data_IF_987344827277
#
_entry.id   IF_987344827277
#
_cell.length_a   1.000
_cell.length_b   1.000
_cell.length_c   1.000
_cell.angle_alpha   90.00
_cell.angle_beta   90.00
_cell.angle_gamma   90.00
#
_symmetry.space_group_name_H-M   'P 1'
#
loop_
_entity.id
_entity.type
_entity.pdbx_description
1 polymer ?
#
# COMPACT_ATOMS: atom_id res chain seq x y z
N UNK A 1 5.43 -8.21 29.02
CA UNK A 1 4.34 -7.50 27.79
C UNK A 1 5.01 -8.65 26.52
N UNK A 2 3.61 -8.84 26.03
CA UNK A 2 3.51 -9.51 24.44
C UNK A 2 4.26 -8.23 22.91
N UNK A 3 4.69 -9.22 22.38
CA UNK A 3 5.56 -8.53 21.17
C UNK A 3 4.23 -7.78 20.42
N UNK A 4 3.13 -7.86 20.43
CA UNK A 4 2.00 -7.10 19.69
C UNK A 4 2.14 -5.85 20.44
N UNK A 5 1.58 -5.94 21.83
CA UNK A 5 1.54 -4.50 22.46
C UNK A 5 2.92 -3.70 22.43
N UNK A 6 3.88 -4.17 22.39
CA UNK A 6 5.24 -3.75 22.34
C UNK A 6 5.57 -2.86 20.82
N UNK A 7 4.49 -3.32 19.94
CA UNK A 7 4.15 -2.60 18.29
C UNK A 7 3.45 -1.44 18.53
N UNK A 8 2.11 -1.84 19.18
CA UNK A 8 0.79 -0.89 19.14
C UNK A 8 1.36 0.04 19.97
N UNK A 9 1.98 0.15 20.96
CA UNK A 9 2.62 1.04 21.91
C UNK A 9 4.14 1.83 21.42
N UNK A 10 4.36 1.51 20.34
CA UNK A 10 5.60 1.87 19.67
C UNK A 10 4.89 2.90 18.50
N UNK A 11 3.63 2.27 17.64
CA UNK A 11 3.33 3.23 16.83
C UNK A 11 2.33 4.46 17.43
N UNK A 12 1.67 3.99 18.29
CA UNK A 12 0.93 5.23 19.11
C UNK A 12 2.08 6.46 19.56
N UNK A 13 2.87 5.79 20.14
CA UNK A 13 3.69 6.98 20.67
C UNK A 13 4.73 7.58 19.71
N UNK A 14 4.82 6.69 18.51
CA UNK A 14 5.66 7.37 17.08
C UNK A 14 4.79 8.38 16.54
N UNK A 15 3.48 7.91 16.31
CA UNK A 15 2.37 8.89 15.70
C UNK A 15 1.66 10.13 16.65
N UNK A 16 2.02 10.37 18.15
CA UNK A 16 1.51 11.33 19.40
C UNK A 16 3.16 11.86 19.21
N UNK A 17 4.27 11.28 19.50
CA UNK A 17 5.65 12.43 19.18
C UNK A 17 5.44 12.82 17.54
N UNK A 18 5.08 12.14 16.40
CA UNK A 18 5.50 13.38 15.39
C UNK A 18 4.10 14.24 14.97
N UNK A 19 3.00 13.85 16.26
CA UNK A 19 2.06 14.80 15.87
C UNK A 19 2.52 16.16 16.28
N UNK A 20 2.25 15.99 18.20
CA UNK A 20 3.48 17.01 18.86
C UNK A 20 4.56 18.02 17.87
N UNK A 21 5.37 17.10 17.58
CA UNK A 21 6.06 17.60 16.93
C UNK A 21 5.70 18.58 15.63
N UNK A 22 5.09 18.04 14.84
CA UNK A 22 4.05 19.01 13.81
C UNK A 22 3.43 19.99 14.89
N UNK A 23 2.42 20.08 15.06
CA UNK A 23 2.08 21.53 16.09
C UNK A 23 2.46 22.40 16.91
N UNK A 24 3.38 21.71 17.82
CA UNK A 24 4.56 22.25 18.45
C UNK A 24 5.80 23.66 18.09
N UNK A 25 6.13 22.99 16.85
CA UNK A 25 7.07 23.62 15.70
C UNK A 25 8.53 23.50 16.49
N UNK A 26 8.35 22.04 17.59
CA UNK A 26 9.22 22.16 18.42
C UNK A 26 10.81 21.99 17.57
N UNK A 27 11.82 22.79 17.23
CA UNK A 27 13.14 22.35 15.79
C UNK A 27 13.92 21.15 16.47
N UNK A 28 14.20 20.89 17.99
CA UNK A 28 15.07 19.67 18.43
C UNK A 28 14.15 18.38 18.34
N UNK A 29 12.90 18.63 17.95
CA UNK A 29 12.21 17.12 18.13
C UNK A 29 11.89 16.63 16.65
N UNK A 30 11.45 17.97 15.87
CA UNK A 30 11.85 17.42 14.37
C UNK A 30 13.13 16.92 13.81
N UNK A 31 14.29 17.48 14.48
CA UNK A 31 15.64 16.98 13.90
C UNK A 31 15.78 15.74 14.72
N UNK A 32 15.51 14.97 15.89
CA UNK A 32 15.23 13.92 16.28
C UNK A 32 14.94 12.70 15.54
N UNK A 33 13.62 13.44 15.15
CA UNK A 33 12.21 12.67 14.67
C UNK A 33 12.94 12.34 13.23
N UNK A 34 13.86 12.87 12.39
CA UNK A 34 14.65 12.94 11.06
C UNK A 34 15.70 12.26 11.62
N UNK A 35 16.43 12.30 12.72
CA UNK A 35 17.75 11.33 12.97
C UNK A 35 17.29 10.26 13.14
N UNK A 36 16.08 9.66 13.59
CA UNK A 36 15.34 8.43 13.24
C UNK A 36 14.74 8.11 11.80
N UNK A 37 14.19 8.64 11.44
CA UNK A 37 13.82 8.02 9.78
C UNK A 37 14.81 6.91 9.25
N UNK A 38 15.90 6.82 9.01
CA UNK A 38 16.72 5.99 8.86
C UNK A 38 16.86 4.43 9.37
N UNK A 39 16.38 4.49 10.74
CA UNK A 39 15.42 3.49 11.31
C UNK A 39 14.39 2.84 10.93
N UNK A 40 13.32 3.93 10.64
CA UNK A 40 11.99 3.07 9.64
C UNK A 40 12.42 2.13 8.42
N UNK A 41 13.37 3.28 7.67
CA UNK A 41 13.36 2.82 6.48
C UNK A 41 14.58 1.42 6.61
N UNK A 42 15.05 1.15 7.21
CA UNK A 42 15.88 0.04 7.51
C UNK A 42 15.25 -1.07 7.83
N UNK A 43 14.01 -1.03 8.76
CA UNK A 43 12.83 -2.08 9.03
C UNK A 43 12.60 -2.25 8.16
N UNK A 44 11.84 -0.92 7.42
CA UNK A 44 11.03 -1.87 6.28
C UNK A 44 12.09 -2.13 4.69
N UNK A 45 13.28 -1.56 4.78
CA UNK A 45 13.93 -3.06 3.51
C UNK A 45 14.13 -4.14 3.81
N UNK A 46 14.41 -4.56 5.34
CA UNK A 46 14.37 -5.68 6.02
C UNK A 46 13.12 -6.31 5.92
N UNK A 47 12.11 -5.82 6.05
CA UNK A 47 10.70 -6.94 5.91
C UNK A 47 10.83 -7.03 4.17
N UNK A 48 11.38 -6.08 3.28
CA UNK A 48 10.90 -6.03 2.16
C UNK A 48 11.48 -7.21 1.35
N UNK A 49 13.33 -6.99 1.88
CA UNK A 49 14.48 -8.25 1.51
C UNK A 49 13.49 -9.59 1.86
N UNK A 50 12.96 -10.03 2.70
CA UNK A 50 12.16 -11.29 2.88
C UNK A 50 10.89 -11.95 2.10
N UNK A 51 10.39 -10.64 1.74
CA UNK A 51 9.39 -10.81 1.21
C UNK A 51 9.20 -11.51 0.01
N UNK A 52 10.02 -11.49 -1.02
CA UNK A 52 10.17 -11.94 -2.48
C UNK A 52 10.60 -13.40 -2.21
N UNK A 53 11.48 -13.42 -1.57
CA UNK A 53 12.31 -14.93 -1.54
C UNK A 53 11.06 -15.93 -0.81
N UNK A 54 10.51 -15.33 0.45
CA UNK A 54 9.32 -16.03 1.31
C UNK A 54 7.99 -16.61 -0.09
N UNK A 55 7.94 -15.23 -0.25
CA UNK A 55 6.64 -15.49 -1.53
C UNK A 55 6.55 -16.99 -2.38
N UNK A 56 8.30 -16.66 -3.35
CA UNK A 56 8.24 -17.37 -4.30
C UNK A 56 8.52 -18.63 -4.02
N UNK A 57 9.26 -19.23 -2.65
CA UNK A 57 9.64 -20.59 -1.64
C UNK A 57 7.84 -21.09 -1.31
N UNK A 58 6.98 -20.10 -0.87
CA UNK A 58 5.46 -20.76 -0.20
C UNK A 58 4.96 -20.76 -1.40
N UNK A 59 4.53 -20.09 -2.48
CA UNK A 59 4.03 -20.94 -4.13
C UNK A 59 4.72 -21.82 -4.20
N UNK A 60 6.39 -22.10 -4.73
CA UNK A 60 6.42 -23.50 -5.02
C UNK A 60 6.26 -24.68 -4.19
N UNK A 61 6.31 -24.77 -2.95
CA UNK A 61 6.08 -25.69 -2.20
C UNK A 61 4.79 -26.04 -2.16
N UNK A 62 4.13 -24.65 -2.08
CA UNK A 62 1.94 -24.77 -1.83
C UNK A 62 1.83 -25.76 -2.96
N UNK A 63 2.42 -25.36 -4.09
CA UNK A 63 1.58 -25.50 -5.23
C UNK A 63 2.28 -26.89 -5.78
N UNK A 64 2.99 -27.11 -5.12
CA UNK A 64 3.87 -28.88 -5.25
C UNK A 64 3.58 -29.04 -4.28
N UNK A 65 2.65 -29.22 -3.45
CA UNK A 65 1.97 -30.19 -2.17
C UNK A 65 0.33 -30.45 -2.65
N UNK A 66 -0.05 -30.01 -3.32
CA UNK A 66 -1.48 -29.98 -4.06
C UNK A 66 -1.53 -31.12 -5.32
N UNK A 67 -0.26 -31.05 -5.64
CA UNK A 67 -0.17 -32.56 -6.42
C UNK A 67 -0.77 -32.86 -8.13
N UNK A 68 -2.66 -32.06 -7.81
CA UNK A 68 -2.73 -32.07 -9.24
C UNK A 68 -3.85 -30.45 -9.67
N UNK A 69 -2.90 -30.32 -10.82
CA UNK A 69 -3.42 -29.17 -11.41
C UNK A 69 -4.75 -28.22 -11.38
N UNK A 70 -5.83 -29.61 -11.27
CA UNK A 70 -7.48 -29.17 -11.11
C UNK A 70 -7.78 -28.75 -9.69
N UNK A 71 -6.89 -28.71 -9.25
CA UNK A 71 -7.37 -28.60 -7.73
C UNK A 71 -6.89 -27.18 -7.31
N UNK A 72 -5.68 -26.66 -8.04
CA UNK A 72 -5.38 -25.42 -8.23
C UNK A 72 -5.97 -24.56 -8.87
N UNK A 73 -6.47 -24.75 -9.87
CA UNK A 73 -7.55 -23.86 -10.54
C UNK A 73 -8.66 -23.52 -10.01
N UNK A 74 -9.35 -24.85 -9.08
CA UNK A 74 -10.75 -24.51 -8.57
C UNK A 74 -10.32 -23.86 -6.97
N UNK A 75 -9.19 -23.65 -6.87
CA UNK A 75 -8.83 -22.89 -5.54
C UNK A 75 -8.78 -21.70 -6.21
N UNK A 76 -7.74 -21.43 -7.01
CA UNK A 76 -7.61 -20.05 -7.78
C UNK A 76 -9.14 -19.14 -7.96
N UNK A 77 -9.96 -19.87 -8.70
CA UNK A 77 -11.27 -19.57 -9.36
C UNK A 77 -11.98 -19.15 -7.69
N UNK A 78 -12.20 -19.92 -6.75
CA UNK A 78 -12.64 -19.71 -5.58
C UNK A 78 -12.58 -18.21 -4.62
N UNK A 79 -11.11 -18.24 -4.92
CA UNK A 79 -9.94 -16.75 -4.25
C UNK A 79 -10.27 -15.78 -4.88
N UNK A 80 -10.22 -15.60 -6.51
CA UNK A 80 -10.61 -14.74 -7.55
C UNK A 80 -11.95 -14.15 -7.17
N UNK A 81 -12.60 -14.95 -7.17
CA UNK A 81 -14.39 -14.68 -6.90
C UNK A 81 -14.64 -13.97 -5.57
N UNK A 82 -13.76 -14.58 -4.68
CA UNK A 82 -14.10 -14.21 -3.18
C UNK A 82 -13.14 -12.82 -3.20
N UNK A 83 -12.26 -12.55 -3.49
CA UNK A 83 -11.93 -10.90 -3.37
C UNK A 83 -12.02 -10.20 -4.47
N UNK A 84 -12.93 -10.48 -5.82
CA UNK A 84 -13.87 -9.44 -6.64
C UNK A 84 -14.77 -9.46 -5.33
N UNK A 85 -15.72 -10.05 -5.04
CA UNK A 85 -16.92 -10.02 -4.27
C UNK A 85 -16.31 -8.77 -3.01
N UNK A 86 -15.32 -9.03 -2.33
CA UNK A 86 -15.10 -8.42 -0.93
C UNK A 86 -14.57 -7.02 -1.48
N UNK A 87 -13.51 -7.05 -1.96
CA UNK A 87 -12.96 -5.56 -2.97
C UNK A 87 -14.04 -4.66 -3.54
N UNK A 88 -15.31 -5.56 -4.83
CA UNK A 88 -16.79 -4.99 -4.61
C UNK A 88 -17.41 -4.41 -3.42
N UNK A 89 -17.91 -4.87 -2.07
CA UNK A 89 -18.53 -4.56 -1.64
C UNK A 89 -17.57 -3.32 -0.39
N UNK A 90 -16.38 -3.63 -0.58
CA UNK A 90 -15.38 -2.52 0.50
C UNK A 90 -15.31 -1.32 -0.12
N UNK A 91 -15.00 -1.53 -1.78
CA UNK A 91 -15.43 -0.02 -3.03
C UNK A 91 -16.94 0.49 -2.58
N UNK A 92 -17.55 -0.26 -2.78
CA UNK A 92 -19.12 0.26 -2.36
C UNK A 92 -19.22 0.99 -1.40
N UNK A 93 -19.45 0.40 0.35
CA UNK A 93 -19.13 1.00 1.31
C UNK A 93 -18.30 1.84 1.52
N UNK A 94 -16.61 2.09 0.32
CA UNK A 94 -16.12 3.63 0.32
C UNK A 94 -16.90 4.42 -0.08
N UNK A 95 -17.32 4.69 -1.29
CA UNK A 95 -18.50 5.06 -1.47
C UNK A 95 -19.27 6.11 -1.16
N UNK A 96 -20.53 5.08 -0.08
CA UNK A 96 -21.18 5.21 0.49
C UNK A 96 -20.84 6.28 1.64
N UNK A 97 -19.89 5.76 2.41
CA UNK A 97 -19.37 6.58 3.17
C UNK A 97 -18.34 7.67 2.85
N UNK A 98 -18.24 7.93 1.94
CA UNK A 98 -17.15 9.04 1.02
C UNK A 98 -18.48 10.47 1.27
N UNK A 99 -19.70 9.82 0.23
CA UNK A 99 -20.76 10.35 0.13
C UNK A 99 -21.85 10.93 1.69
N UNK A 100 -21.49 9.99 2.19
CA UNK A 100 -22.62 10.49 3.62
C UNK A 100 -21.25 11.67 4.50
N UNK A 101 -20.17 11.43 4.69
CA UNK A 101 -19.26 12.30 4.96
C UNK A 101 -19.08 13.53 4.62
N UNK A 102 -19.12 13.14 3.05
CA UNK A 102 -18.78 14.19 1.94
C UNK A 102 -17.23 14.81 2.58
N UNK A 103 -16.15 14.00 2.73
CA UNK A 103 -14.67 14.60 3.33
C UNK A 103 -14.32 16.29 2.10
N UNK A 104 -14.04 17.33 2.69
CA UNK A 104 -14.08 18.49 2.23
C UNK A 104 -14.52 19.30 1.89
N UNK A 105 -15.87 19.30 2.34
CA UNK A 105 -16.98 19.87 2.13
C UNK A 105 -16.75 21.09 2.57
N UNK A 106 -16.24 21.13 3.84
CA UNK A 106 -15.63 22.48 4.82
C UNK A 106 -14.45 23.26 4.35
N UNK A 107 -13.89 22.81 3.41
CA UNK A 107 -12.75 23.51 2.77
C UNK A 107 -12.82 24.75 1.83
N UNK A 108 -12.27 25.96 2.52
CA UNK A 108 -12.74 27.28 1.73
C UNK A 108 -12.04 27.18 0.25
N UNK A 109 -13.09 28.48 -0.77
CA UNK A 109 -12.65 28.20 -2.15
C UNK A 109 -10.86 29.02 -2.34
N UNK A 110 -10.70 29.33 -1.65
CA UNK A 110 -9.10 30.24 -1.44
C UNK A 110 -7.92 29.16 -1.13
N UNK A 111 -8.05 28.56 -0.26
CA UNK A 111 -7.51 27.09 -0.02
C UNK A 111 -7.24 25.89 -1.01
N UNK A 112 -8.93 25.80 -1.35
CA UNK A 112 -9.02 25.02 -2.45
C UNK A 112 -8.22 25.28 -3.70
N UNK A 113 -8.16 26.73 -4.47
CA UNK A 113 -7.51 27.18 -5.43
C UNK A 113 -5.96 26.94 -4.86
N UNK A 114 -5.43 27.54 -3.80
CA UNK A 114 -4.40 27.36 -3.54
C UNK A 114 -3.75 25.84 -3.55
N UNK A 115 -4.66 24.62 -3.40
CA UNK A 115 -3.97 23.67 -3.44
C UNK A 115 -4.24 22.62 -4.80
N UNK A 116 -4.78 23.62 -5.49
CA UNK A 116 -4.75 22.73 -7.01
C UNK A 116 -4.28 23.54 -7.77
N UNK A 117 -3.44 24.82 -7.26
CA UNK A 117 -2.36 25.52 -7.92
C UNK A 117 -1.03 24.72 -7.47
N UNK A 118 -0.96 24.35 -6.30
CA UNK A 118 0.41 24.24 -5.66
C UNK A 118 0.41 22.30 -6.22
N UNK A 119 -0.55 21.69 -6.71
CA UNK A 119 -0.81 20.34 -7.53
C UNK A 119 -0.41 20.34 -8.63
N UNK A 120 -0.59 21.58 -9.54
CA UNK A 120 -0.32 21.94 -11.03
C UNK A 120 1.49 21.38 -11.68
N UNK A 121 2.10 21.88 -10.63
CA UNK A 121 3.49 21.73 -10.62
C UNK A 121 3.65 20.12 -10.53
N UNK A 122 3.09 19.33 -9.88
CA UNK A 122 3.09 18.33 -9.31
C UNK A 122 2.88 17.15 -10.35
N UNK A 123 1.90 17.56 -11.52
CA UNK A 123 1.84 16.78 -12.16
C UNK A 123 2.71 15.65 -12.63
N UNK A 124 3.99 16.16 -12.58
CA UNK A 124 4.81 15.46 -13.06
C UNK A 124 4.73 13.72 -12.42
N UNK A 125 4.37 13.40 -11.14
CA UNK A 125 4.15 12.48 -10.35
C UNK A 125 2.51 11.30 -10.39
N UNK A 126 2.06 12.56 -11.18
CA UNK A 126 0.41 11.19 -11.25
C UNK A 126 0.61 12.01 -12.75
N UNK A 127 1.74 10.84 -13.52
CA UNK A 127 1.29 10.58 -14.80
C UNK A 127 -0.05 9.31 -14.45
N UNK A 128 -1.17 9.72 -14.69
CA UNK A 128 -2.03 9.05 -15.38
C UNK A 128 -1.25 8.83 -16.55
N UNK A 129 -0.74 7.75 -16.96
CA UNK A 129 -0.13 7.08 -17.80
C UNK A 129 -1.60 6.76 -18.72
N UNK A 130 -1.63 7.37 -19.74
CA UNK A 130 -2.62 7.62 -20.83
C UNK A 130 -2.86 6.29 -21.20
N UNK A 131 -2.02 5.25 -21.22
CA UNK A 131 -1.89 4.24 -21.34
C UNK A 131 -2.95 2.93 -19.86
N UNK A 132 -3.97 3.58 -20.05
CA UNK A 132 -4.83 2.46 -19.15
C UNK A 132 -4.39 0.98 -19.46
N UNK A 133 -3.98 0.30 -18.89
CA UNK A 133 -3.45 -1.01 -19.45
C UNK A 133 -4.75 -2.10 -19.97
N UNK A 134 -4.88 -2.33 -21.20
CA UNK A 134 -5.87 -2.90 -21.53
C UNK A 134 -6.01 -4.41 -20.92
N UNK A 135 -7.34 -5.43 -20.46
CA UNK A 135 -7.42 -6.34 -19.41
C UNK A 135 -6.21 -7.50 -20.40
N UNK A 136 -6.36 -7.52 -21.82
CA UNK A 136 -5.26 -8.37 -22.49
C UNK A 136 -3.78 -8.18 -21.69
N UNK A 137 -3.58 -6.86 -21.95
CA UNK A 137 -2.01 -6.63 -21.23
C UNK A 137 -2.06 -6.76 -20.07
N UNK A 138 -2.71 -7.03 -18.95
CA UNK A 138 -3.12 -7.46 -17.75
C UNK A 138 -2.84 -8.77 -17.58
N UNK A 139 -3.48 -9.64 -18.49
CA UNK A 139 -3.25 -10.82 -18.85
C UNK A 139 -1.92 -11.64 -19.22
N UNK A 140 -1.39 -10.62 -20.23
CA UNK A 140 -0.16 -10.96 -20.85
C UNK A 140 1.16 -10.43 -19.56
N UNK A 141 0.83 -10.03 -18.83
CA UNK A 141 1.81 -9.47 -17.70
C UNK A 141 2.17 -10.15 -16.87
N UNK A 142 0.79 -10.93 -16.40
CA UNK A 142 0.85 -11.89 -15.70
C UNK A 142 2.21 -13.11 -15.71
N UNK A 143 2.22 -13.56 -16.99
CA UNK A 143 3.45 -14.43 -17.50
C UNK A 143 5.21 -13.62 -17.61
N UNK A 144 5.86 -13.80 -16.95
CA UNK A 144 6.73 -12.85 -16.79
C UNK A 144 7.87 -12.81 -17.82
N UNK A 145 8.86 -12.29 -18.70
CA UNK A 145 9.76 -13.15 -19.94
C UNK A 145 10.91 -13.52 -19.46
N UNK A 146 11.15 -12.95 -17.94
CA UNK A 146 12.07 -13.22 -17.08
C UNK A 146 11.99 -13.24 -15.66
N UNK A 147 11.83 -14.39 -14.83
CA UNK A 147 11.59 -14.72 -13.72
C UNK A 147 12.24 -14.07 -12.43
N UNK A 148 13.29 -13.99 -13.09
CA UNK A 148 14.49 -13.34 -12.01
C UNK A 148 14.16 -11.84 -11.79
N UNK A 149 13.90 -10.95 -13.35
CA UNK A 149 14.07 -9.66 -13.45
C UNK A 149 12.58 -9.39 -12.81
N UNK A 150 11.70 -9.82 -12.94
CA UNK A 150 10.26 -9.61 -12.22
C UNK A 150 10.31 -10.09 -11.28
N UNK A 151 11.35 -10.61 -9.90
CA UNK A 151 11.46 -10.82 -8.98
C UNK A 151 11.92 -9.45 -8.31
N UNK A 152 12.95 -9.23 -9.17
CA UNK A 152 14.29 -7.51 -8.86
C UNK A 152 13.72 -6.19 -8.97
N UNK A 153 12.13 -6.22 -10.20
CA UNK A 153 11.47 -5.10 -10.39
C UNK A 153 10.73 -4.98 -8.93
#
# INVERSE_FOLDING_TARGET
MQVHTRILLGLGAGAVAGGVANVSGWEWLQELLVGLEPVGSAFIRLITMIVVPLIVASLLVGTASLGDVRRLGRLGLKTLGYYSLTTCLAVGLGILLADLLRPGSGIDKATREALIAQSAGQESTLRLDEHVPTVREVLLSIIPRNPVQAAAE
#
